data_IF_351619471922
#
_entry.id   IF_351619471922
#
_cell.length_a   1.000
_cell.length_b   1.000
_cell.length_c   1.000
_cell.angle_alpha   90.00
_cell.angle_beta   90.00
_cell.angle_gamma   90.00
#
_symmetry.space_group_name_H-M   'P 1'
#
loop_
_entity.id
_entity.type
_entity.pdbx_description
1 polymer ?
#
# COMPACT_ATOMS: atom_id res chain seq x y z
N UNK A 1 -1.36 6.63 -2.90
CA UNK A 1 -0.19 5.91 -1.65
C UNK A 1 0.86 7.35 -1.52
N UNK A 2 1.60 7.69 -2.54
CA UNK A 2 2.56 8.96 -2.38
C UNK A 2 2.13 9.66 -1.26
N UNK A 3 1.32 10.86 -1.51
CA UNK A 3 0.65 11.64 -0.84
C UNK A 3 -0.12 11.12 0.63
N UNK A 4 -0.65 9.70 0.60
CA UNK A 4 -1.24 9.15 1.88
C UNK A 4 0.10 8.80 2.36
N UNK A 5 1.56 8.44 1.92
CA UNK A 5 2.30 8.42 3.16
C UNK A 5 3.14 9.31 3.87
N UNK A 6 2.78 10.87 2.88
CA UNK A 6 3.38 11.79 3.84
C UNK A 6 2.34 12.40 5.21
N UNK A 7 1.01 12.36 4.77
CA UNK A 7 -0.43 12.55 6.23
C UNK A 7 0.29 11.85 6.75
N UNK A 8 0.51 10.12 6.12
CA UNK A 8 0.76 9.38 7.24
C UNK A 8 1.89 9.27 7.80
N UNK A 9 2.89 10.06 7.73
CA UNK A 9 3.58 10.57 8.85
C UNK A 9 3.84 11.65 9.38
N UNK A 10 3.04 13.02 9.10
CA UNK A 10 2.61 13.65 9.60
C UNK A 10 1.76 13.43 10.96
N UNK A 11 0.26 12.96 10.46
CA UNK A 11 -0.19 11.66 11.91
C UNK A 11 0.17 11.51 12.75
N UNK A 12 1.14 10.86 12.29
CA UNK A 12 2.15 9.59 13.51
C UNK A 12 3.19 9.99 14.28
N UNK A 13 3.48 11.77 13.54
CA UNK A 13 4.42 12.26 14.39
C UNK A 13 3.82 13.28 15.15
N UNK A 14 2.10 13.51 15.45
CA UNK A 14 1.03 14.37 15.69
C UNK A 14 1.23 15.93 15.45
N UNK A 15 2.08 15.69 14.02
CA UNK A 15 2.61 17.01 14.02
C UNK A 15 1.07 18.13 13.20
N UNK A 16 1.29 19.21 13.53
CA UNK A 16 -0.17 20.29 12.55
C UNK A 16 0.47 20.11 10.94
N UNK A 17 -0.33 20.48 10.16
CA UNK A 17 -0.55 20.65 8.76
C UNK A 17 -1.69 20.63 8.40
N UNK A 18 -1.68 21.10 7.49
CA UNK A 18 -2.85 21.73 6.35
C UNK A 18 -3.34 21.14 5.28
N UNK A 19 -4.21 20.50 4.84
CA UNK A 19 -3.96 19.49 3.50
C UNK A 19 -5.07 20.61 2.71
N UNK A 20 -4.10 20.56 1.43
CA UNK A 20 -4.69 21.27 0.49
C UNK A 20 -4.80 19.78 -0.95
N UNK A 21 -6.52 19.74 -1.59
CA UNK A 21 -6.64 18.83 -2.41
C UNK A 21 -6.38 19.71 -3.73
N UNK A 22 -5.54 19.07 -4.56
CA UNK A 22 -5.09 19.61 -5.77
C UNK A 22 -5.73 18.67 -6.66
N UNK A 23 -7.12 18.92 -7.85
CA UNK A 23 -7.47 18.15 -8.88
C UNK A 23 -6.20 17.72 -10.09
N UNK A 24 -6.81 16.20 -10.43
CA UNK A 24 -5.73 16.01 -10.78
C UNK A 24 -5.89 15.88 -12.60
N UNK A 25 -7.23 16.19 -12.69
CA UNK A 25 -7.62 16.41 -13.83
C UNK A 25 -6.90 17.88 -14.51
N UNK A 26 -6.29 18.38 -14.16
CA UNK A 26 -5.63 19.63 -14.44
C UNK A 26 -4.43 19.44 -13.90
N UNK A 27 -3.15 18.60 -14.58
CA UNK A 27 -1.70 18.77 -13.79
C UNK A 27 -1.10 18.66 -15.12
N UNK A 28 0.02 19.03 -15.10
CA UNK A 28 1.62 18.84 -16.01
C UNK A 28 1.98 17.68 -16.06
N UNK A 29 2.56 17.30 -16.99
CA UNK A 29 3.16 15.54 -17.69
C UNK A 29 4.42 15.71 -16.57
N UNK A 30 4.60 14.76 -15.81
CA UNK A 30 5.61 13.58 -15.75
C UNK A 30 5.37 12.58 -14.41
N UNK A 31 4.20 12.48 -14.27
CA UNK A 31 4.23 10.88 -12.64
C UNK A 31 4.20 10.05 -13.15
N UNK A 32 4.74 9.22 -13.93
CA UNK A 32 4.36 7.95 -14.42
C UNK A 32 5.39 7.16 -13.52
N UNK A 33 4.89 5.76 -12.98
CA UNK A 33 5.82 4.72 -11.90
C UNK A 33 4.79 3.56 -12.53
N UNK A 34 6.20 2.49 -13.19
CA UNK A 34 6.25 1.54 -13.82
C UNK A 34 5.87 0.61 -12.59
N UNK A 35 5.00 -0.58 -12.63
CA UNK A 35 4.90 -1.91 -12.33
C UNK A 35 3.43 -2.50 -12.71
N UNK A 36 2.30 -1.31 -12.86
CA UNK A 36 1.11 -1.50 -12.92
C UNK A 36 0.38 -1.36 -14.00
N UNK A 37 1.66 -1.50 -15.49
CA UNK A 37 0.75 -1.40 -16.85
C UNK A 37 1.18 -2.92 -17.20
N UNK A 38 0.87 -4.08 -16.81
CA UNK A 38 1.01 -5.54 -17.14
C UNK A 38 -0.83 -5.71 -17.58
N UNK A 39 -1.05 -5.48 -19.32
CA UNK A 39 -2.43 -6.37 -19.57
C UNK A 39 -2.31 -7.52 -19.54
N UNK A 40 -1.11 -8.76 -19.87
CA UNK A 40 -1.03 -9.82 -19.82
C UNK A 40 -1.35 -10.79 -18.68
N UNK A 41 -1.74 -11.47 -18.14
CA UNK A 41 -1.98 -12.39 -17.23
C UNK A 41 -0.62 -13.11 -17.11
N UNK A 42 -0.03 -13.42 -18.25
CA UNK A 42 1.37 -14.32 -18.38
C UNK A 42 2.53 -13.58 -18.50
N UNK A 43 2.68 -12.76 -18.04
CA UNK A 43 4.32 -11.68 -18.40
C UNK A 43 4.95 -11.70 -16.95
N UNK A 44 4.62 -12.93 -15.72
CA UNK A 44 5.35 -13.08 -14.80
C UNK A 44 5.63 -12.17 -13.68
N UNK A 45 4.64 -10.85 -14.11
CA UNK A 45 4.60 -9.88 -12.98
C UNK A 45 3.77 -10.33 -11.71
N UNK A 46 2.73 -11.23 -12.16
CA UNK A 46 2.22 -12.09 -10.93
C UNK A 46 3.53 -12.50 -9.84
N UNK A 47 4.23 -13.32 -10.72
CA UNK A 47 5.44 -14.13 -10.33
C UNK A 47 6.29 -13.09 -8.65
N UNK A 48 6.73 -12.60 -10.31
CA UNK A 48 7.60 -11.23 -9.47
C UNK A 48 6.89 -10.71 -7.50
N UNK A 49 5.46 -10.45 -7.89
CA UNK A 49 4.87 -10.02 -6.94
C UNK A 49 5.03 -10.68 -5.70
N UNK A 50 4.34 -12.18 -5.93
CA UNK A 50 4.40 -13.30 -5.09
C UNK A 50 5.74 -13.34 -4.47
N UNK A 51 7.01 -13.17 -5.21
CA UNK A 51 8.52 -13.36 -4.39
C UNK A 51 8.70 -12.15 -3.61
N UNK A 52 8.09 -11.50 -3.87
CA UNK A 52 8.32 -9.77 -3.17
C UNK A 52 7.32 -9.96 -1.72
N UNK A 53 6.31 -10.30 -1.94
CA UNK A 53 5.62 -10.72 -0.64
C UNK A 53 5.76 -11.89 0.23
N UNK A 54 6.43 -12.59 -0.57
CA UNK A 54 7.25 -14.26 0.07
C UNK A 54 8.83 -13.66 1.13
N UNK A 55 9.42 -12.69 0.32
CA UNK A 55 10.49 -11.78 1.10
C UNK A 55 10.11 -11.28 1.94
N UNK A 56 8.80 -10.42 2.08
CA UNK A 56 8.45 -9.73 3.22
C UNK A 56 7.67 -10.88 4.29
N UNK A 57 6.84 -12.18 3.83
CA UNK A 57 6.40 -12.93 5.05
C UNK A 57 7.78 -13.01 6.10
N UNK A 58 8.77 -13.40 5.07
CA UNK A 58 10.05 -14.28 5.68
C UNK A 58 10.54 -13.35 6.43
N UNK A 59 10.60 -12.08 6.13
CA UNK A 59 11.36 -10.94 6.94
C UNK A 59 10.38 -10.96 8.05
N UNK A 60 9.37 -10.44 8.21
CA UNK A 60 8.35 -9.98 9.43
C UNK A 60 8.10 -11.41 9.93
N UNK A 61 7.96 -12.77 9.47
CA UNK A 61 8.41 -14.06 10.03
C UNK A 61 9.49 -13.68 11.34
N UNK A 62 10.83 -13.50 10.60
CA UNK A 62 11.85 -13.31 11.33
C UNK A 62 12.04 -12.27 12.61
N UNK A 63 11.32 -11.22 12.58
CA UNK A 63 11.34 -9.77 12.83
C UNK A 63 10.27 -9.97 14.05
N UNK A 64 8.75 -10.57 13.93
CA UNK A 64 8.12 -10.67 14.98
C UNK A 64 8.32 -11.47 16.19
N UNK A 65 8.70 -12.69 15.30
CA UNK A 65 9.68 -13.79 16.83
C UNK A 65 10.33 -13.17 17.47
N UNK A 66 11.53 -12.24 17.56
CA UNK A 66 11.91 -11.22 18.61
C UNK A 66 12.06 -10.04 18.66
N UNK A 67 11.39 -8.70 18.14
CA UNK A 67 11.75 -8.05 17.58
C UNK A 67 10.31 -6.95 17.70
N UNK A 68 9.05 -7.04 17.58
CA UNK A 68 8.12 -6.66 17.54
C UNK A 68 7.21 -6.96 16.42
N UNK A 69 5.90 -6.02 15.93
CA UNK A 69 4.75 -5.97 15.04
C UNK A 69 5.14 -5.16 13.40
N UNK A 70 6.44 -4.66 13.63
CA UNK A 70 6.87 -3.82 12.93
C UNK A 70 8.20 -4.15 11.90
N UNK A 71 8.59 -4.04 10.45
CA UNK A 71 9.63 -4.07 10.00
C UNK A 71 10.64 -4.44 11.00
N UNK A 72 10.79 -2.81 11.74
CA UNK A 72 11.80 -2.39 12.69
C UNK A 72 11.77 -3.00 14.25
N UNK A 73 10.67 -4.02 14.48
CA UNK A 73 10.83 -4.53 15.59
C UNK A 73 9.14 -4.02 16.21
N UNK A 74 9.61 -3.30 17.37
CA UNK A 74 8.37 -2.70 18.20
C UNK A 74 7.78 -1.64 17.87
N UNK A 75 8.14 -0.49 17.18
CA UNK A 75 7.67 0.63 16.88
C UNK A 75 7.78 0.75 15.20
N UNK A 76 6.81 1.40 14.91
CA UNK A 76 6.45 1.84 13.66
C UNK A 76 7.24 2.98 12.92
N UNK A 77 7.98 2.97 12.26
CA UNK A 77 9.23 3.04 11.23
C UNK A 77 8.60 4.13 9.76
N UNK A 78 9.38 4.96 9.43
CA UNK A 78 9.40 5.07 7.87
C UNK A 78 8.73 3.92 6.99
N UNK A 79 9.57 3.17 6.77
CA UNK A 79 9.07 1.92 6.06
C UNK A 79 8.14 1.30 6.35
N UNK A 80 7.17 1.22 7.51
CA UNK A 80 5.84 0.82 7.57
C UNK A 80 4.83 1.33 7.11
N UNK A 81 5.75 3.09 7.55
CA UNK A 81 4.57 4.27 6.77
C UNK A 81 4.59 4.39 5.29
N UNK A 82 5.45 4.26 4.51
CA UNK A 82 6.00 3.89 3.06
C UNK A 82 4.94 2.79 2.88
N UNK A 83 5.05 1.41 3.24
CA UNK A 83 4.54 -0.02 2.90
C UNK A 83 2.82 0.24 3.13
N UNK A 84 2.40 0.83 4.03
CA UNK A 84 0.93 0.71 4.00
C UNK A 84 -0.16 0.91 3.18
N UNK A 85 0.48 2.37 2.53
CA UNK A 85 -0.05 2.88 1.39
C UNK A 85 -0.47 2.11 0.68
N UNK A 86 1.00 1.78 -0.09
CA UNK A 86 0.78 0.82 -1.33
C UNK A 86 -0.04 -0.73 -0.84
N UNK A 87 0.63 -1.34 0.03
CA UNK A 87 -0.44 -2.71 0.14
C UNK A 87 -1.82 -2.58 0.42
N UNK A 88 -2.06 -1.17 0.83
CA UNK A 88 -3.60 -0.98 0.72
C UNK A 88 -4.25 -0.50 -0.45
N UNK A 89 -3.25 0.37 -1.30
CA UNK A 89 -3.94 0.55 -3.22
C UNK A 89 -4.08 -1.16 -3.51
N UNK A 90 -2.80 -1.94 -3.42
CA UNK A 90 -3.02 -3.20 -3.95
C UNK A 90 -4.09 -4.77 -3.64
N UNK A 91 -4.33 -4.50 -2.19
CA UNK A 91 -5.01 -5.36 -1.88
C UNK A 91 -6.63 -4.57 -2.40
N UNK A 92 -7.00 -3.63 -2.71
CA UNK A 92 -8.18 -2.67 -3.16
C UNK A 92 -8.20 -2.71 -4.48
N UNK A 93 -7.49 -2.46 -5.59
CA UNK A 93 -6.84 -2.59 -7.07
C UNK A 93 -7.00 -3.82 -7.29
N UNK A 94 -6.31 -4.65 -7.44
CA UNK A 94 -6.04 -5.86 -7.84
C UNK A 94 -7.75 -6.92 -7.19
N UNK A 95 -7.89 -7.21 -5.79
CA UNK A 95 -9.36 -7.68 -5.69
C UNK A 95 -10.23 -7.11 -6.79
N UNK A 96 -10.12 -5.62 -7.10
CA UNK A 96 -11.24 -5.27 -8.29
C UNK A 96 -11.09 -5.39 -9.60
N UNK A 97 -9.68 -5.07 -10.16
CA UNK A 97 -9.38 -5.26 -11.67
C UNK A 97 -9.41 -6.81 -12.05
N UNK A 98 -8.18 -7.70 -11.04
CA UNK A 98 -7.48 -8.90 -11.64
C UNK A 98 -8.38 -9.65 -11.11
N UNK A 99 -9.42 -9.58 -9.61
CA UNK A 99 -9.96 -10.58 -8.73
C UNK A 99 -8.73 -11.28 -7.97
N UNK A 100 -7.41 -10.62 -7.67
CA UNK A 100 -6.67 -11.27 -6.74
C UNK A 100 -6.68 -10.84 -5.73
N UNK A 101 -6.11 -12.21 -4.75
CA UNK A 101 -6.03 -11.52 -3.31
C UNK A 101 -4.59 -12.15 -2.87
N UNK A 102 -3.92 -11.29 -2.00
CA UNK A 102 -2.95 -12.08 -1.17
C UNK A 102 -3.02 -13.53 -0.99
N UNK A 103 -2.34 -14.14 -0.74
CA UNK A 103 -2.54 -15.72 -0.52
C UNK A 103 -2.35 -16.12 0.70
N UNK A 104 -3.73 -16.61 1.66
CA UNK A 104 -4.18 -16.94 2.95
C UNK A 104 -2.84 -17.62 3.57
N UNK A 105 -2.28 -18.20 2.75
CA UNK A 105 -0.70 -18.54 3.52
C UNK A 105 0.57 -18.09 4.09
N UNK A 106 0.33 -16.34 3.01
CA UNK A 106 1.32 -15.57 3.82
C UNK A 106 0.13 -14.24 4.99
N UNK A 107 0.36 -15.35 6.29
CA UNK A 107 0.13 -15.28 7.85
C UNK A 107 0.56 -13.97 8.46
N UNK A 108 1.95 -13.57 8.20
CA UNK A 108 2.53 -12.38 8.82
C UNK A 108 2.23 -11.38 7.94
N UNK A 109 2.13 -11.44 6.66
CA UNK A 109 1.75 -10.37 5.89
C UNK A 109 0.34 -10.01 6.31
N UNK A 110 -0.50 -10.39 6.24
CA UNK A 110 -1.88 -10.46 6.52
C UNK A 110 -2.25 -9.87 7.99
N UNK A 111 -1.43 -10.32 8.68
CA UNK A 111 -1.56 -9.59 10.26
C UNK A 111 -0.66 -8.43 10.13
N UNK A 112 0.29 -8.40 9.59
CA UNK A 112 0.88 -6.36 9.38
C UNK A 112 -0.35 -6.10 8.45
N UNK A 113 -0.76 -6.63 7.88
CA UNK A 113 -1.57 -5.33 6.49
C UNK A 113 -2.63 -4.84 7.20
N UNK A 114 -3.62 -5.81 8.34
CA UNK A 114 -4.67 -5.63 9.60
C UNK A 114 -3.90 -4.51 10.37
N UNK A 115 -2.83 -4.72 11.10
CA UNK A 115 -1.85 -3.56 12.03
C UNK A 115 -2.13 -2.46 11.51
N UNK A 116 -1.43 -2.29 9.91
CA UNK A 116 -1.14 -1.23 9.64
C UNK A 116 -2.16 -0.40 9.33
N UNK A 117 -3.74 -1.35 8.84
CA UNK A 117 -4.62 -0.63 8.41
C UNK A 117 -5.31 -0.17 9.60
N UNK A 118 -5.74 -0.58 10.75
CA UNK A 118 -6.29 -0.44 11.65
C UNK A 118 -5.81 0.97 12.47
N UNK A 119 -4.65 1.45 12.71
CA UNK A 119 -3.99 2.35 12.73
C UNK A 119 -4.87 3.56 12.80
N UNK A 120 -4.69 4.65 13.72
CA UNK A 120 -5.88 5.72 13.46
C UNK A 120 -5.28 6.44 12.76
N UNK A 121 -4.00 6.52 12.27
CA UNK A 121 -3.20 7.52 11.21
C UNK A 121 -3.57 7.11 9.90
N UNK A 122 -3.96 5.56 9.94
CA UNK A 122 -3.78 5.37 8.90
C UNK A 122 -5.20 5.55 8.28
N UNK A 123 -6.36 5.48 9.30
CA UNK A 123 -7.81 5.52 8.99
C UNK A 123 -7.95 6.85 8.88
N UNK A 124 -7.34 7.81 9.26
CA UNK A 124 -7.85 9.28 9.08
C UNK A 124 -7.65 9.78 7.89
N UNK A 125 -6.08 9.09 7.52
CA UNK A 125 -5.50 9.71 6.30
C UNK A 125 -5.76 8.60 4.47
N UNK A 126 -6.48 7.38 5.07
CA UNK A 126 -6.94 6.14 3.66
C UNK A 126 -7.74 7.36 2.93
N UNK A 127 -8.42 6.75 1.80
CA UNK A 127 -8.90 7.12 0.81
C UNK A 127 -10.33 6.81 1.64
N UNK A 128 -11.50 7.68 1.52
CA UNK A 128 -13.03 7.83 2.64
C UNK A 128 -13.57 6.15 1.50
N UNK A 129 -13.55 6.25 0.70
CA UNK A 129 -13.90 5.37 0.09
C UNK A 129 -13.49 5.04 -0.94
N UNK A 130 -13.30 3.89 -0.79
CA UNK A 130 -12.41 2.52 -2.11
C UNK A 130 -12.87 2.79 -3.64
N UNK A 131 -14.14 3.67 -3.76
CA UNK A 131 -14.15 3.80 -5.22
C UNK A 131 -13.64 4.46 -5.88
N UNK A 132 -12.90 5.56 -4.73
CA UNK A 132 -12.21 6.72 -5.41
C UNK A 132 -10.81 6.45 -5.93
N UNK A 133 -10.31 5.21 -5.23
CA UNK A 133 -9.26 4.55 -5.32
C UNK A 133 -9.20 3.85 -6.38
N UNK A 134 -10.25 3.03 -6.55
CA UNK A 134 -10.52 2.36 -7.93
C UNK A 134 -10.67 3.21 -9.11
N UNK A 135 -11.44 4.30 -9.14
CA UNK A 135 -11.50 5.43 -10.13
C UNK A 135 -9.98 6.25 -10.40
N UNK A 136 -9.45 5.77 -9.14
CA UNK A 136 -7.73 6.68 -9.16
C UNK A 136 -6.78 5.90 -10.12
N UNK A 137 -7.21 4.67 -10.46
CA UNK A 137 -6.51 3.09 -11.11
C UNK A 137 -6.88 3.17 -12.26
N UNK A 138 -8.31 3.13 -12.70
CA UNK A 138 -9.19 2.63 -14.04
C UNK A 138 -8.14 3.36 -15.39
N UNK A 139 -7.77 4.98 -15.43
CA UNK A 139 -6.97 4.97 -16.57
C UNK A 139 -5.59 4.54 -16.54
N UNK A 140 -5.20 3.87 -15.70
CA UNK A 140 -3.83 3.55 -15.63
C UNK A 140 -4.10 1.75 -16.12
N UNK A 141 -4.99 1.26 -15.56
CA UNK A 141 -4.87 -0.36 -15.97
C UNK A 141 -5.52 -0.34 -17.52
N UNK A 142 -6.11 0.99 -17.89
CA UNK A 142 -6.94 0.30 -19.47
C UNK A 142 -5.72 1.73 -20.55
N UNK A 143 -4.92 2.22 -19.86
CA UNK A 143 -3.87 2.82 -20.48
C UNK A 143 -2.74 1.94 -21.02
#
# INVERSE_FOLDING_TARGET
PFSQRALLTLEEKKLPYKTHLINLSNKPQWSSCYFFYSKDDKDGSEQVLLDELNALEEQLKSTFVQNGPYVNGEKISAVDLSLAPKLYHLKVALAYFKKWSVPESLTHVHNYMELLFSRESFQKTKTPKDEYLIAGWEPKVDA
#
